data_IF_800987403475
#
_entry.id   IF_800987403475
#
_cell.length_a   1.000
_cell.length_b   1.000
_cell.length_c   1.000
_cell.angle_alpha   90.00
_cell.angle_beta   90.00
_cell.angle_gamma   90.00
#
_symmetry.space_group_name_H-M   'P 1'
#
loop_
_entity.id
_entity.type
_entity.pdbx_description
1 polymer ?
#
# COMPACT_ATOMS: atom_id res chain seq x y z
N UNK A 1 -6.17 13.89 7.45
CA UNK A 1 -5.15 12.38 7.11
C UNK A 1 -4.85 12.82 5.68
N UNK A 2 -3.19 12.40 5.40
CA UNK A 2 -2.70 12.23 4.00
C UNK A 2 -3.07 10.67 3.41
N UNK A 3 -3.53 10.68 2.17
CA UNK A 3 -3.74 9.56 1.19
C UNK A 3 -2.07 9.33 0.25
N UNK A 4 -2.01 8.32 0.50
CA UNK A 4 -0.66 7.95 -0.42
C UNK A 4 -0.84 6.05 -1.14
N UNK A 5 -0.08 6.32 -2.15
CA UNK A 5 0.08 5.11 -3.07
C UNK A 5 1.46 4.51 -2.65
N UNK A 6 1.32 3.29 -2.21
CA UNK A 6 2.64 2.83 -2.69
C UNK A 6 2.33 1.34 -3.09
N UNK A 7 3.69 0.90 -3.94
CA UNK A 7 3.73 -0.11 -4.73
C UNK A 7 4.61 -0.81 -4.36
N UNK A 8 4.54 -2.60 -4.24
CA UNK A 8 5.25 -3.41 -3.44
C UNK A 8 5.52 -4.48 -4.59
N UNK A 9 6.67 -4.56 -5.10
CA UNK A 9 6.87 -6.21 -5.18
C UNK A 9 6.66 -6.81 -4.47
N UNK A 10 6.14 -8.65 -4.43
CA UNK A 10 5.93 -8.96 -3.66
C UNK A 10 6.57 -10.74 -3.70
N UNK A 11 6.92 -11.16 -2.91
CA UNK A 11 7.96 -11.83 -2.75
C UNK A 11 7.11 -13.37 -2.56
N UNK A 12 7.18 -14.21 -3.79
CA UNK A 12 6.16 -15.08 -3.76
C UNK A 12 6.43 -16.73 -2.97
N UNK A 13 7.32 -16.35 -1.94
CA UNK A 13 8.39 -17.78 -1.11
C UNK A 13 7.03 -17.62 0.11
N UNK A 14 6.23 -16.67 0.87
CA UNK A 14 4.94 -16.13 1.62
C UNK A 14 3.80 -16.86 0.73
N UNK A 15 2.48 -16.97 1.91
CA UNK A 15 1.12 -16.77 1.82
C UNK A 15 1.08 -14.94 1.39
N UNK A 16 0.34 -14.89 0.75
CA UNK A 16 -0.09 -13.49 0.06
C UNK A 16 -1.13 -13.24 0.84
N UNK A 17 -1.93 -13.38 1.77
CA UNK A 17 -3.12 -13.40 2.42
C UNK A 17 -2.10 -13.28 3.74
N UNK A 18 -1.55 -14.10 4.37
CA UNK A 18 -0.47 -14.31 5.96
C UNK A 18 0.30 -12.82 5.23
N UNK A 19 0.91 -12.32 4.23
CA UNK A 19 1.53 -10.96 4.00
C UNK A 19 0.95 -9.69 4.16
N UNK A 20 -0.44 -9.89 3.80
CA UNK A 20 -1.63 -8.84 3.88
C UNK A 20 -1.99 -8.24 5.47
N UNK A 21 -2.24 -9.59 6.05
CA UNK A 21 -2.63 -9.87 7.23
C UNK A 21 -1.36 -8.90 7.98
N UNK A 22 0.00 -9.40 7.83
CA UNK A 22 0.85 -8.73 8.69
C UNK A 22 1.19 -7.27 8.52
N UNK A 23 1.06 -6.78 6.84
CA UNK A 23 1.11 -5.85 6.47
C UNK A 23 -0.32 -4.33 7.18
N UNK A 24 -1.38 -4.97 7.15
CA UNK A 24 -2.49 -4.02 7.59
C UNK A 24 -2.00 -3.86 9.19
N UNK A 25 -1.70 -5.12 10.22
CA UNK A 25 -1.31 -4.98 11.19
C UNK A 25 -0.04 -3.48 11.54
N UNK A 26 1.10 -3.74 10.55
CA UNK A 26 1.94 -2.52 10.21
C UNK A 26 1.27 -1.11 10.20
N UNK A 27 0.69 -0.76 9.58
CA UNK A 27 -0.35 -0.31 9.00
C UNK A 27 -1.15 0.48 9.96
N UNK A 28 -2.07 -0.36 10.98
CA UNK A 28 -2.69 0.05 12.09
C UNK A 28 -2.28 0.36 13.12
N UNK A 29 -0.53 -0.22 13.59
CA UNK A 29 0.13 0.08 14.63
C UNK A 29 0.88 1.36 14.78
N UNK A 30 0.87 1.90 13.47
CA UNK A 30 1.60 3.05 12.91
C UNK A 30 0.24 4.47 12.58
N UNK A 31 -1.07 3.78 12.93
CA UNK A 31 -1.81 4.88 13.41
C UNK A 31 -2.49 5.39 11.69
N UNK A 32 -2.39 4.39 10.93
CA UNK A 32 -2.72 3.99 9.47
C UNK A 32 -3.97 3.13 8.94
N UNK A 33 -4.45 3.45 8.30
CA UNK A 33 -5.42 2.32 7.37
C UNK A 33 -5.14 1.84 6.32
N UNK A 34 -5.26 0.87 5.81
CA UNK A 34 -5.28 0.27 4.58
C UNK A 34 -6.09 0.09 3.82
N UNK A 35 -6.69 0.77 3.04
CA UNK A 35 -8.16 1.42 2.16
C UNK A 35 -8.68 0.38 0.82
N UNK A 36 -7.45 0.18 0.38
CA UNK A 36 -7.27 -1.02 -0.33
C UNK A 36 -6.00 -1.64 -1.31
N UNK A 37 -5.90 -3.13 -1.54
CA UNK A 37 -4.96 -3.71 -2.29
C UNK A 37 -5.94 -4.52 -3.56
N UNK A 38 -4.69 -4.01 -4.53
CA UNK A 38 -4.94 -4.06 -6.13
C UNK A 38 -3.54 -5.29 -6.48
N UNK A 39 -3.71 -6.47 -7.36
CA UNK A 39 -2.80 -7.04 -7.41
C UNK A 39 -2.77 -6.80 -9.06
N UNK A 40 -1.90 -6.42 -9.69
CA UNK A 40 -1.45 -5.86 -10.77
C UNK A 40 0.10 -6.48 -11.26
N UNK A 41 0.01 -7.61 -12.38
CA UNK A 41 1.19 -7.98 -13.03
C UNK A 41 2.11 -8.58 -12.23
N UNK A 42 1.51 -9.31 -10.78
CA UNK A 42 2.51 -10.02 -10.32
C UNK A 42 2.93 -8.97 -8.42
N UNK A 43 2.95 -7.88 -9.37
CA UNK A 43 3.12 -6.61 -8.03
C UNK A 43 1.94 -6.12 -6.95
N UNK A 44 1.60 -5.74 -5.92
CA UNK A 44 0.68 -4.96 -5.12
C UNK A 44 1.17 -3.62 -5.01
N UNK A 45 -0.45 -3.12 -5.49
CA UNK A 45 -0.75 -1.39 -4.93
C UNK A 45 -1.53 -1.82 -4.08
N UNK A 46 -1.00 -0.53 -2.85
CA UNK A 46 -1.57 -0.15 -1.95
C UNK A 46 -2.05 0.99 -1.59
N UNK A 47 -3.46 1.59 -1.28
CA UNK A 47 -3.78 2.87 -1.07
C UNK A 47 -3.71 2.59 0.69
N UNK A 48 -3.14 4.03 0.54
CA UNK A 48 -3.01 3.64 2.24
C UNK A 48 -3.48 5.35 2.74
N UNK A 49 -4.07 5.42 3.90
CA UNK A 49 -4.10 6.67 4.81
C UNK A 49 -3.36 6.58 5.63
N UNK A 50 -2.32 7.11 6.00
CA UNK A 50 -1.67 7.75 7.54
C UNK A 50 -1.91 9.32 8.23
N UNK A 51 -1.70 9.52 9.38
CA UNK A 51 -1.68 10.62 10.01
C UNK A 51 -0.63 11.75 9.60
N UNK A 52 0.56 11.59 9.01
CA UNK A 52 1.65 12.16 8.35
C UNK A 52 2.82 11.10 7.59
N UNK A 53 3.74 11.80 7.03
CA UNK A 53 4.59 11.21 6.34
C UNK A 53 5.49 10.27 7.07
N UNK A 54 5.49 10.58 8.27
CA UNK A 54 6.77 9.52 9.01
C UNK A 54 5.94 8.72 9.52
N UNK A 55 4.59 8.17 9.69
CA UNK A 55 4.18 6.76 9.69
C UNK A 55 4.33 6.50 8.36
N UNK A 56 4.27 6.66 6.86
CA UNK A 56 4.58 5.94 5.98
C UNK A 56 5.72 5.72 5.92
N UNK A 57 6.64 6.41 6.35
CA UNK A 57 8.52 6.32 6.06
C UNK A 57 7.84 4.89 7.26
N UNK A 58 7.90 5.09 8.50
CA UNK A 58 7.71 3.45 9.22
C UNK A 58 6.79 2.68 8.80
N UNK A 59 5.91 2.53 8.19
CA UNK A 59 5.18 1.47 7.32
C UNK A 59 6.17 0.76 6.00
N UNK A 60 6.98 1.59 5.66
CA UNK A 60 7.69 1.71 4.44
C UNK A 60 9.07 0.28 4.73
N UNK A 61 9.92 0.91 6.00
CA UNK A 61 10.59 -0.02 7.02
C UNK A 61 10.11 -1.02 7.50
N UNK A 62 9.31 -1.35 7.87
CA UNK A 62 8.63 -2.03 8.23
C UNK A 62 7.71 -3.55 7.51
N UNK A 63 7.55 -3.23 6.31
CA UNK A 63 6.94 -3.58 5.19
C UNK A 63 8.12 -4.49 4.55
N UNK A 64 9.35 -3.85 4.41
CA UNK A 64 10.64 -4.11 3.81
C UNK A 64 10.74 -5.59 4.49
N UNK A 65 10.65 -5.81 6.05
CA UNK A 65 10.94 -7.10 6.66
C UNK A 65 9.58 -8.39 6.37
N UNK A 66 8.67 -7.85 5.11
CA UNK A 66 7.96 -8.50 4.79
C UNK A 66 8.10 -9.09 3.72
N UNK A 67 9.22 -8.77 2.77
CA UNK A 67 9.77 -8.54 1.71
C UNK A 67 8.82 -7.80 0.88
N UNK A 68 8.36 -6.62 1.25
CA UNK A 68 7.59 -5.70 0.40
C UNK A 68 8.19 -4.98 0.82
N UNK A 69 8.64 -4.62 -0.84
CA UNK A 69 9.76 -3.20 -1.37
C UNK A 69 8.87 -2.34 -1.92
N UNK A 70 8.34 -1.52 -0.90
CA UNK A 70 7.59 -0.12 -0.65
C UNK A 70 7.93 0.71 -1.46
N UNK A 71 7.97 1.03 -2.98
CA UNK A 71 8.30 2.21 -3.42
C UNK A 71 6.59 3.51 -3.52
N UNK A 72 7.17 4.44 -2.19
CA UNK A 72 5.97 5.61 -2.01
C UNK A 72 6.43 6.70 -3.32
N UNK A 73 5.50 6.83 -3.99
CA UNK A 73 6.13 8.15 -5.13
C UNK A 73 5.57 9.20 -4.48
N UNK A 74 4.31 9.62 -4.18
CA UNK A 74 3.33 10.83 -4.14
C UNK A 74 2.14 10.81 -2.88
N UNK A 75 2.13 11.77 -2.16
CA UNK A 75 0.98 11.98 -1.06
C UNK A 75 -0.28 12.71 -2.29
N UNK A 76 -1.06 12.15 -2.00
CA UNK A 76 -2.35 12.22 -2.98
C UNK A 76 -3.45 13.35 -2.00
N UNK A 77 -4.16 14.03 -2.65
CA UNK A 77 -5.40 14.46 -2.72
C UNK A 77 -6.28 13.28 -2.84
N UNK A 78 -7.61 13.44 -2.15
CA UNK A 78 -8.35 12.25 -1.79
C UNK A 78 -9.36 11.73 -3.36
N UNK A 79 -9.19 12.81 -4.24
CA UNK A 79 -9.64 13.14 -5.81
C UNK A 79 -8.32 12.17 -6.37
N UNK A 80 -7.26 12.48 -6.32
CA UNK A 80 -6.46 12.04 -7.31
C UNK A 80 -6.37 10.96 -6.71
N UNK A 81 -6.06 10.22 -5.67
CA UNK A 81 -6.78 8.53 -5.53
C UNK A 81 -7.43 7.42 -5.76
N UNK A 82 -8.64 8.56 -5.86
CA UNK A 82 -9.96 8.00 -6.57
C UNK A 82 -9.94 8.10 -8.10
N UNK A 83 -9.21 9.13 -8.73
CA UNK A 83 -8.88 9.04 -10.27
C UNK A 83 -7.82 8.03 -11.03
N UNK A 84 -7.25 6.99 -9.53
CA UNK A 84 -6.11 6.53 -9.83
C UNK A 84 -6.84 5.28 -9.43
N UNK A 85 -7.51 4.81 -8.67
CA UNK A 85 -8.17 3.65 -8.10
C UNK A 85 -9.53 3.70 -9.43
N UNK A 86 -9.94 4.47 -10.24
CA UNK A 86 -10.72 4.04 -11.82
C UNK A 86 -9.80 3.93 -12.62
N UNK A 87 -8.74 4.75 -13.05
CA UNK A 87 -7.39 3.97 -13.94
C UNK A 87 -7.01 2.94 -14.00
N UNK A 88 -6.73 2.36 -12.63
CA UNK A 88 -6.47 0.94 -12.51
C UNK A 88 -7.67 -0.47 -12.71
N UNK A 89 -8.86 0.03 -12.43
CA UNK A 89 -10.23 -0.89 -12.42
C UNK A 89 -10.27 -0.99 -13.88
N UNK A 90 -10.11 0.19 -15.08
CA UNK A 90 -10.30 0.02 -16.49
C UNK A 90 -9.38 -0.71 -17.25
N UNK A 91 -8.05 -0.53 -16.42
CA UNK A 91 -6.71 -1.41 -16.98
C UNK A 91 -7.24 -3.17 -16.85
N UNK A 92 -7.84 -3.23 -15.76
CA UNK A 92 -7.48 -5.12 -15.49
C UNK A 92 -9.49 -5.69 -15.77
N UNK A 93 -9.44 -5.01 -17.13
CA UNK A 93 -11.10 -4.91 -17.74
C UNK A 93 -10.64 -5.53 -19.19
#
# INVERSE_FOLDING_TARGET
MPLYLSQAHWDVRRPLEQVLTEFEGIVQRTGGQVLQVLQVDGDLSFTIETPDDLSLFRIGREASALGLELSSRVALSRTEAEALDNAHRDRNR
#
